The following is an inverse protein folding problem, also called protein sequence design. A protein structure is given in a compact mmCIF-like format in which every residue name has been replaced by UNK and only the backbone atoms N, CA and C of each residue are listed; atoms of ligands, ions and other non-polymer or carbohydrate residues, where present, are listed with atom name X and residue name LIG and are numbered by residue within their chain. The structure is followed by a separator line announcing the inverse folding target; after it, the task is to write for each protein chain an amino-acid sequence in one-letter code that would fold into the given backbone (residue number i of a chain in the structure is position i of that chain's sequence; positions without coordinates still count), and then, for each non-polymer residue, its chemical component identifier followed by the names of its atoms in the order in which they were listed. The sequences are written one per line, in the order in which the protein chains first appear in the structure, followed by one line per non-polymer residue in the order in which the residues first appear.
data_IF_142819531001
#
_entry.id   IF_142819531001
#
_cell.length_a   1.000
_cell.length_b   1.000
_cell.length_c   1.000
_cell.angle_alpha   90.00
_cell.angle_beta   90.00
_cell.angle_gamma   90.00
#
_symmetry.space_group_name_H-M   'P 1'
#
loop_
_entity.id
_entity.type
_entity.pdbx_description
1 polymer ?
#
# COMPACT_ATOMS: atom_id res chain seq x y z
N UNK A 1 35.48 -23.67 3.53
CA UNK A 1 35.31 -22.42 2.81
C UNK A 1 35.68 -21.38 1.91
N UNK A 2 36.01 -22.47 0.56
CA UNK A 2 36.65 -21.52 -0.77
C UNK A 2 35.29 -21.59 -1.76
N UNK A 3 34.39 -22.12 -1.50
CA UNK A 3 32.96 -22.41 -2.68
C UNK A 3 31.86 -21.08 -2.50
N UNK A 4 31.73 -20.52 -1.54
CA UNK A 4 30.83 -19.45 -1.51
C UNK A 4 31.15 -18.14 -2.13
N UNK A 5 32.69 -17.58 -2.75
CA UNK A 5 33.10 -16.72 -3.21
C UNK A 5 32.83 -16.77 -4.60
N UNK A 6 33.32 -18.44 -5.38
CA UNK A 6 33.01 -19.15 -6.58
C UNK A 6 31.34 -18.77 -7.06
N UNK A 7 30.78 -18.82 -5.95
CA UNK A 7 29.26 -18.61 -6.41
C UNK A 7 28.90 -17.74 -6.28
N UNK A 8 28.57 -16.45 -5.40
CA UNK A 8 29.32 -14.82 -5.86
C UNK A 8 30.03 -14.43 -7.03
N UNK A 9 30.66 -15.08 -7.38
CA UNK A 9 32.02 -14.66 -8.54
C UNK A 9 30.74 -15.05 -9.70
N UNK A 10 30.73 -16.40 -9.87
CA UNK A 10 29.49 -16.57 -10.85
C UNK A 10 28.54 -15.80 -11.21
N UNK A 11 27.51 -15.58 -10.08
CA UNK A 11 26.59 -14.74 -10.07
C UNK A 11 27.09 -13.05 -10.82
N UNK A 12 27.60 -12.43 -9.87
CA UNK A 12 28.18 -11.50 -11.04
C UNK A 12 28.43 -11.25 -12.01
N UNK A 13 29.09 -12.65 -12.77
CA UNK A 13 29.32 -12.57 -14.07
C UNK A 13 27.76 -12.81 -14.92
N UNK A 14 27.24 -13.59 -14.26
CA UNK A 14 25.75 -13.62 -15.27
C UNK A 14 25.25 -12.33 -15.21
N UNK A 15 24.89 -12.12 -14.00
CA UNK A 15 24.65 -10.02 -13.85
C UNK A 15 25.13 -9.44 -14.62
N UNK A 16 26.32 -9.20 -14.82
CA UNK A 16 27.10 -8.39 -15.65
C UNK A 16 26.81 -8.35 -17.40
N UNK A 17 27.05 -10.08 -17.94
CA UNK A 17 26.48 -10.10 -19.17
C UNK A 17 24.93 -10.26 -19.41
N UNK A 18 23.92 -10.46 -18.66
CA UNK A 18 22.63 -9.88 -18.26
C UNK A 18 22.78 -8.29 -19.23
N UNK A 19 23.10 -7.50 -18.15
CA UNK A 19 23.06 -5.96 -18.30
C UNK A 19 24.21 -5.42 -19.34
N UNK A 20 25.03 -6.52 -20.44
CA UNK A 20 25.54 -5.96 -21.44
C UNK A 20 24.66 -6.36 -22.41
N UNK A 21 24.00 -7.34 -22.67
CA UNK A 21 23.15 -7.84 -23.58
C UNK A 21 21.91 -6.69 -23.55
N UNK A 22 21.74 -6.12 -22.39
CA UNK A 22 20.83 -5.10 -22.41
C UNK A 22 20.81 -3.95 -23.18
N UNK A 23 22.76 -3.64 -22.91
CA UNK A 23 23.47 -1.99 -23.35
C UNK A 23 22.96 -2.49 -24.79
N UNK A 24 23.56 -3.43 -25.37
CA UNK A 24 23.78 -3.54 -27.03
C UNK A 24 22.57 -3.88 -27.48
N UNK A 25 21.17 -3.67 -27.04
CA UNK A 25 20.05 -3.64 -27.58
C UNK A 25 19.42 -5.35 -28.27
N UNK A 26 20.08 -5.88 -27.69
CA UNK A 26 19.85 -7.45 -27.71
C UNK A 26 18.56 -7.99 -27.06
N UNK A 27 18.09 -7.42 -25.60
CA UNK A 27 17.52 -8.07 -24.83
C UNK A 27 16.83 -6.67 -24.51
N UNK A 28 15.34 -6.90 -24.56
CA UNK A 28 14.41 -5.46 -24.03
C UNK A 28 14.52 -5.52 -22.80
N UNK A 29 14.06 -4.25 -22.08
CA UNK A 29 14.39 -3.91 -20.24
C UNK A 29 13.70 -4.67 -19.75
N UNK A 30 14.08 -5.94 -19.21
CA UNK A 30 14.04 -7.27 -18.46
C UNK A 30 13.57 -6.73 -17.13
N UNK A 31 14.43 -5.38 -16.56
CA UNK A 31 14.37 -4.96 -15.46
C UNK A 31 13.19 -4.25 -14.73
N UNK A 32 12.20 -3.50 -16.08
CA UNK A 32 11.21 -3.13 -16.12
C UNK A 32 10.34 -4.17 -15.61
N UNK A 33 9.66 -5.48 -15.94
CA UNK A 33 9.09 -6.55 -15.33
C UNK A 33 9.30 -7.30 -14.10
N UNK A 34 10.79 -6.99 -13.80
CA UNK A 34 11.78 -8.09 -12.64
C UNK A 34 11.32 -7.75 -11.75
N UNK A 35 11.39 -6.26 -11.35
CA UNK A 35 11.60 -6.35 -10.18
C UNK A 35 10.47 -5.71 -9.27
N UNK A 36 9.51 -5.72 -9.61
CA UNK A 36 7.90 -5.79 -9.05
C UNK A 36 7.60 -6.91 -8.56
N UNK A 37 8.53 -8.29 -9.12
CA UNK A 37 8.09 -9.33 -9.08
C UNK A 37 8.78 -10.24 -7.65
N UNK A 38 10.17 -8.91 -7.83
CA UNK A 38 10.92 -9.42 -6.64
C UNK A 38 9.85 -8.75 -5.59
N UNK A 39 8.97 -8.41 -5.11
CA UNK A 39 8.20 -7.55 -3.96
C UNK A 39 7.34 -8.24 -3.92
N UNK A 40 6.43 -8.63 -4.93
CA UNK A 40 5.38 -9.97 -4.80
C UNK A 40 5.97 -10.78 -4.05
N UNK A 41 6.98 -11.54 -4.49
CA UNK A 41 8.08 -12.95 -4.07
C UNK A 41 8.31 -12.44 -2.19
N UNK A 42 8.77 -11.62 -2.36
CA UNK A 42 9.06 -11.19 -0.59
C UNK A 42 7.57 -11.15 0.18
N UNK A 43 6.21 -10.25 -0.45
CA UNK A 43 4.86 -10.58 -0.10
C UNK A 43 4.66 -11.95 0.28
N UNK A 44 4.66 -12.58 -0.36
CA UNK A 44 4.15 -14.11 -0.78
C UNK A 44 5.17 -14.75 0.23
N UNK A 45 6.46 -14.65 0.56
CA UNK A 45 7.03 -14.83 2.00
C UNK A 45 6.72 -14.25 3.11
N UNK A 46 6.21 -13.57 3.68
CA UNK A 46 5.60 -12.87 4.72
C UNK A 46 4.46 -14.11 5.16
N UNK A 47 3.50 -13.67 4.00
CA UNK A 47 2.03 -14.51 4.12
C UNK A 47 2.41 -15.74 4.79
N UNK A 48 3.15 -16.73 3.57
CA UNK A 48 3.75 -17.98 3.81
C UNK A 48 3.76 -17.86 5.82
N UNK A 49 5.21 -17.28 5.93
CA UNK A 49 5.62 -17.06 6.72
C UNK A 49 4.84 -17.14 8.31
N UNK A 50 3.40 -16.66 7.98
CA UNK A 50 2.66 -16.53 9.00
C UNK A 50 1.62 -17.52 9.06
N UNK A 51 0.92 -18.22 7.39
CA UNK A 51 0.49 -19.55 7.83
C UNK A 51 1.23 -20.40 7.96
N UNK A 52 2.50 -20.79 7.46
CA UNK A 52 3.14 -21.30 8.09
C UNK A 52 3.52 -22.09 9.62
N UNK A 53 3.53 -20.80 10.52
CA UNK A 53 3.95 -20.77 11.90
C UNK A 53 2.49 -20.92 12.47
N UNK A 54 1.32 -21.46 11.87
CA UNK A 54 -0.17 -22.03 12.42
C UNK A 54 -1.15 -21.07 12.49
N UNK A 55 -0.91 -19.91 11.72
CA UNK A 55 -1.54 -18.76 11.64
C UNK A 55 -1.97 -18.08 13.08
N UNK A 56 -0.89 -17.87 13.84
CA UNK A 56 -0.75 -17.65 15.35
C UNK A 56 -0.72 -16.51 14.88
N UNK A 57 -2.08 -15.53 15.93
CA UNK A 57 -2.47 -14.19 16.06
C UNK A 57 -0.82 -13.26 16.69
N UNK A 58 -0.30 -14.26 17.24
CA UNK A 58 1.12 -13.18 17.34
C UNK A 58 1.74 -12.63 16.98
N UNK A 59 1.86 -13.73 15.59
CA UNK A 59 2.71 -13.22 14.24
C UNK A 59 1.97 -12.54 13.29
N UNK A 60 0.56 -12.07 13.69
CA UNK A 60 -0.10 -11.20 12.47
C UNK A 60 0.25 -10.20 12.23
N UNK A 61 1.52 -9.67 12.93
CA UNK A 61 2.02 -8.30 12.67
C UNK A 61 3.04 -8.52 11.20
N UNK A 62 3.37 -9.92 10.99
CA UNK A 62 4.23 -10.09 9.60
C UNK A 62 3.09 -9.94 8.45
N UNK A 63 1.55 -10.09 8.53
CA UNK A 63 1.04 -9.55 7.42
C UNK A 63 1.00 -8.00 6.76
N UNK A 64 1.38 -7.61 7.89
CA UNK A 64 1.13 -5.73 7.78
C UNK A 64 2.39 -5.67 6.23
N UNK A 65 3.50 -5.46 6.53
CA UNK A 65 4.89 -5.71 5.42
C UNK A 65 4.62 -6.79 4.36
N UNK A 66 3.69 -7.59 4.33
CA UNK A 66 2.94 -9.05 3.30
C UNK A 66 2.04 -7.98 2.65
N UNK A 67 1.01 -7.58 3.31
CA UNK A 67 0.09 -6.73 2.14
C UNK A 67 0.04 -5.36 1.97
N UNK A 68 1.02 -4.65 2.24
CA UNK A 68 1.78 -3.78 2.21
C UNK A 68 2.41 -3.86 0.61
N UNK A 69 3.64 -5.12 0.73
CA UNK A 69 4.32 -5.09 -0.56
C UNK A 69 3.57 -6.34 -1.60
N UNK A 70 2.05 -6.84 -1.12
CA UNK A 70 1.28 -7.31 -1.99
C UNK A 70 0.76 -6.20 -3.05
N UNK A 71 -0.28 -5.26 -2.43
CA UNK A 71 -0.53 -3.99 -3.27
C UNK A 71 0.44 -3.38 -4.00
N UNK A 72 1.63 -3.05 -3.21
CA UNK A 72 2.56 -2.07 -4.12
C UNK A 72 3.26 -3.12 -5.19
N UNK A 73 3.35 -4.31 -5.37
CA UNK A 73 3.79 -5.30 -6.30
C UNK A 73 2.99 -5.38 -7.42
N UNK A 74 1.82 -5.33 -7.05
CA UNK A 74 0.71 -5.25 -8.49
C UNK A 74 0.77 -3.58 -8.85
N UNK A 75 0.95 -2.79 -8.03
CA UNK A 75 0.94 -1.48 -8.43
C UNK A 75 1.59 -1.20 -9.56
N UNK A 76 3.44 -1.61 -8.90
CA UNK A 76 4.42 -1.23 -10.18
C UNK A 76 4.19 -2.18 -11.08
N UNK A 77 3.95 -3.09 -10.92
CA UNK A 77 4.02 -3.96 -12.50
C UNK A 77 3.00 -3.31 -13.09
N UNK A 78 1.50 -2.59 -13.08
CA UNK A 78 1.14 -1.79 -14.04
C UNK A 78 1.65 -0.32 -14.19
N UNK A 79 2.54 0.17 -13.36
CA UNK A 79 3.19 1.25 -13.51
C UNK A 79 4.55 1.24 -14.38
N UNK A 80 4.72 -0.05 -14.16
CA UNK A 80 6.41 -0.63 -15.44
C UNK A 80 5.49 -0.89 -16.78
N UNK A 81 4.29 -2.16 -16.77
CA UNK A 81 3.51 -1.79 -17.80
C UNK A 81 3.15 -0.84 -18.68
N UNK A 82 2.58 0.16 -17.77
CA UNK A 82 2.19 1.74 -18.93
C UNK A 82 3.28 2.75 -18.69
N UNK A 83 4.44 2.28 -18.30
CA UNK A 83 5.88 3.19 -18.42
C UNK A 83 5.69 4.58 -17.74
N UNK A 84 4.97 4.13 -16.66
CA UNK A 84 4.87 4.95 -15.49
C UNK A 84 3.72 6.41 -16.02
N UNK A 85 2.74 5.78 -16.77
CA UNK A 85 1.88 6.98 -17.54
C UNK A 85 0.61 7.80 -16.59
N UNK A 86 0.19 6.92 -15.67
CA UNK A 86 -0.52 7.14 -14.64
C UNK A 86 -0.39 7.19 -13.34
N UNK A 87 0.69 7.07 -12.96
CA UNK A 87 1.50 7.32 -11.77
C UNK A 87 1.30 8.71 -11.09
N UNK A 88 0.58 9.74 -11.74
CA UNK A 88 -0.06 10.91 -11.04
C UNK A 88 -1.27 10.21 -10.65
N UNK A 89 -1.88 9.63 -10.88
CA UNK A 89 -3.18 9.17 -10.53
C UNK A 89 -3.58 7.93 -9.95
N UNK A 90 -2.44 6.98 -9.99
CA UNK A 90 -2.45 5.93 -8.95
C UNK A 90 -1.74 6.19 -7.54
N UNK A 91 -0.94 7.19 -7.46
CA UNK A 91 -0.86 7.78 -5.57
C UNK A 91 -1.80 6.94 -4.47
N UNK A 92 -3.02 7.18 -5.00
CA UNK A 92 -4.30 7.19 -3.70
C UNK A 92 -3.69 5.39 -3.22
N UNK A 93 -3.57 4.76 -3.83
CA UNK A 93 -2.95 3.07 -4.03
C UNK A 93 -2.01 2.98 -3.00
N UNK A 94 -1.15 3.95 -3.05
CA UNK A 94 0.36 3.68 -1.47
C UNK A 94 -0.45 4.29 -0.77
N UNK A 95 -1.54 4.63 -0.49
CA UNK A 95 -2.10 4.29 0.95
C UNK A 95 -3.60 3.42 0.94
N UNK A 96 -3.83 2.86 0.21
CA UNK A 96 -4.23 1.48 0.09
C UNK A 96 -3.30 0.44 0.41
N UNK A 97 -2.09 0.45 -0.08
CA UNK A 97 -1.51 -0.71 0.55
C UNK A 97 -1.39 -0.82 2.17
N UNK A 98 -0.99 0.20 2.79
CA UNK A 98 -1.14 0.51 3.83
C UNK A 98 -2.18 0.03 4.96
N UNK A 99 -3.39 0.48 4.16
CA UNK A 99 -4.88 -0.11 4.68
C UNK A 99 -5.44 -1.26 4.29
N UNK A 100 -4.88 -2.09 3.41
CA UNK A 100 -4.79 -3.89 3.10
C UNK A 100 -3.93 -4.63 4.50
N UNK A 101 -2.44 -3.68 4.42
CA UNK A 101 -1.93 -4.30 5.47
C UNK A 101 -2.32 -4.57 6.92
N UNK A 102 -3.04 -3.66 6.90
CA UNK A 102 -3.61 -3.10 9.06
C UNK A 102 -4.86 -4.34 8.62
N UNK A 103 -5.10 -4.13 7.81
CA UNK A 103 -6.61 -4.90 7.46
C UNK A 103 -6.31 -6.48 7.70
N UNK A 104 -5.01 -6.84 7.07
CA UNK A 104 -4.63 -7.97 7.24
C UNK A 104 -4.25 -8.37 8.71
N UNK A 105 -3.91 -7.34 9.89
CA UNK A 105 -3.57 -7.61 11.06
C UNK A 105 -4.48 -7.80 11.58
N UNK A 106 -5.77 -7.10 11.42
CA UNK A 106 -6.85 -6.76 12.06
C UNK A 106 -7.73 -8.18 11.57
N UNK A 107 -7.68 -8.66 10.73
CA UNK A 107 -8.63 -9.85 10.69
C UNK A 107 -8.39 -11.09 11.19
N UNK A 108 -6.46 -11.15 11.48
CA UNK A 108 -5.56 -12.00 11.72
C UNK A 108 -5.47 -12.46 13.31
N UNK A 109 -5.17 -11.21 13.42
CA UNK A 109 -4.56 -10.66 14.83
C UNK A 109 -5.73 -10.65 15.90
N UNK A 110 -6.39 -11.13 16.03
CA UNK A 110 -7.71 -10.86 17.11
C UNK A 110 -8.46 -10.08 16.84
N UNK A 111 -9.13 -9.31 15.76
CA UNK A 111 -9.81 -8.22 15.58
C UNK A 111 -10.09 -7.12 16.67
N UNK A 112 -8.92 -6.73 17.05
CA UNK A 112 -9.01 -5.56 17.64
C UNK A 112 -9.77 -4.16 16.78
N UNK A 113 -10.65 -3.85 17.81
CA UNK A 113 -11.59 -2.73 17.44
C UNK A 113 -10.50 -1.14 17.08
N UNK A 114 -9.82 -1.40 18.06
CA UNK A 114 -8.74 0.02 17.47
C UNK A 114 -7.91 0.08 16.43
N UNK A 115 -8.30 -1.21 15.84
CA UNK A 115 -7.38 -0.99 14.40
C UNK A 115 -8.19 -0.73 13.30
N UNK A 116 -9.70 -0.61 13.55
CA UNK A 116 -10.99 -0.50 12.54
C UNK A 116 -10.47 0.77 12.22
N UNK A 117 -10.25 1.93 13.28
CA UNK A 117 -10.66 3.22 13.22
C UNK A 117 -9.29 4.09 12.00
N UNK A 118 -7.90 3.26 12.20
CA UNK A 118 -6.68 3.79 11.11
C UNK A 118 -7.53 3.05 9.93
N UNK A 119 -7.53 1.83 9.70
CA UNK A 119 -8.03 0.74 8.61
C UNK A 119 -9.28 1.41 7.81
N UNK A 120 -10.51 2.16 8.44
CA UNK A 120 -11.48 3.03 7.64
C UNK A 120 -10.90 4.05 7.16
N UNK A 121 -10.46 4.89 8.11
CA UNK A 121 -9.44 6.29 7.59
C UNK A 121 -9.21 6.43 6.62
N UNK A 122 -7.89 5.43 6.80
CA UNK A 122 -7.11 4.73 5.16
C UNK A 122 -7.89 4.74 3.57
N UNK A 123 -8.51 3.24 3.92
CA UNK A 123 -9.57 2.98 2.99
C UNK A 123 -10.31 4.15 2.57
N UNK A 124 -11.38 4.62 3.41
CA UNK A 124 -11.52 6.27 3.11
C UNK A 124 -10.90 7.34 2.04
N UNK A 125 -9.94 7.64 3.22
CA UNK A 125 -8.94 8.75 2.45
C UNK A 125 -8.60 8.53 0.84
N UNK A 126 -8.20 6.90 1.06
CA UNK A 126 -7.40 6.09 -0.33
C UNK A 126 -8.81 6.15 -1.72
N UNK A 127 -9.68 5.69 -1.09
CA UNK A 127 -11.43 5.45 -2.49
C UNK A 127 -11.52 7.39 -2.54
N UNK A 128 -11.23 8.38 -1.64
CA UNK A 128 -12.12 9.75 -1.92
C UNK A 128 -10.90 10.12 -3.01
N UNK A 129 -9.69 9.83 -2.89
CA UNK A 129 -8.73 10.23 -3.61
C UNK A 129 -8.33 9.59 -5.38
N UNK A 130 -9.09 8.75 -5.22
CA UNK A 130 -9.27 8.09 -6.32
C UNK A 130 -10.41 8.00 -7.18
N UNK A 131 -11.48 8.61 -6.01
CA UNK A 131 -12.54 8.94 -7.60
C UNK A 131 -12.52 10.30 -7.48
N UNK A 132 -11.50 11.06 -7.26
CA UNK A 132 -10.90 12.68 -7.47
C UNK A 132 -10.22 12.47 -8.26
N UNK A 133 -9.24 11.32 -8.81
CA UNK A 133 -8.34 11.37 -9.43
C UNK A 133 -9.22 10.50 -11.20
N UNK A 134 -10.53 10.04 -10.83
CA UNK A 134 -10.93 9.34 -11.70
C UNK A 134 -11.79 10.22 -12.60
N UNK A 135 -12.86 10.93 -11.75
CA UNK A 135 -13.54 11.98 -11.96
C UNK A 135 -12.55 13.33 -12.36
N UNK A 136 -13.09 14.45 -13.37
CA UNK A 136 -12.84 15.69 -13.39
C UNK A 136 -13.39 16.32 -12.33
N UNK A 137 -14.14 16.18 -11.37
CA UNK A 137 -15.10 16.30 -10.18
C UNK A 137 -13.69 16.50 -9.47
N UNK A 138 -13.17 18.08 -9.10
CA UNK A 138 -12.34 18.01 -8.15
C UNK A 138 -13.12 18.40 -6.63
N UNK A 139 -13.29 17.36 -5.68
CA UNK A 139 -13.57 16.88 -4.65
C UNK A 139 -13.48 17.34 -3.54
N UNK A 140 -11.78 18.29 -3.80
CA UNK A 140 -11.55 19.33 -2.78
C UNK A 140 -12.17 20.58 -2.89
N UNK A 141 -12.73 21.10 -3.95
CA UNK A 141 -14.01 22.45 -4.26
C UNK A 141 -14.73 22.12 -3.44
N UNK A 142 -15.23 20.98 -2.83
CA UNK A 142 -16.42 20.97 -1.77
C UNK A 142 -16.00 21.13 -0.14
N UNK A 143 -14.57 22.12 0.03
CA UNK A 143 -14.30 21.72 1.39
C UNK A 143 -15.31 23.04 2.38
N UNK A 144 -15.72 24.15 0.76
CA UNK A 144 -16.67 24.87 1.87
C UNK A 144 -18.00 24.21 1.89
N UNK A 145 -18.32 23.18 1.73
CA UNK A 145 -19.49 22.97 1.59
C UNK A 145 -19.58 22.13 3.20
N UNK A 146 -18.54 21.66 3.93
CA UNK A 146 -17.68 20.90 5.08
C UNK A 146 -17.73 21.81 6.01
N UNK A 147 -16.78 23.25 5.56
CA UNK A 147 -17.25 24.20 6.40
C UNK A 147 -18.55 24.87 7.09
N UNK A 148 -19.39 24.84 6.11
CA UNK A 148 -20.89 25.02 6.13
C UNK A 148 -21.71 24.02 7.21
N UNK A 149 -21.13 22.91 7.00
CA UNK A 149 -21.76 21.59 7.79
C UNK A 149 -21.42 21.73 9.11
N UNK A 150 -19.82 22.05 9.06
CA UNK A 150 -19.06 22.07 10.36
C UNK A 150 -19.91 23.61 11.81
N UNK A 151 -19.68 24.45 10.49
CA UNK A 151 -19.67 25.86 11.12
C UNK A 151 -21.80 25.64 11.50
N UNK A 152 -22.69 24.94 10.91
CA UNK A 152 -24.10 24.86 11.19
C UNK A 152 -24.03 23.80 12.15
N UNK A 153 -23.18 22.70 12.68
CA UNK A 153 -23.14 21.94 14.13
C UNK A 153 -22.85 23.05 14.46
N UNK A 154 -21.93 23.77 14.71
CA UNK A 154 -21.06 24.22 15.56
C UNK A 154 -22.44 25.07 16.33
N UNK A 155 -23.35 26.16 15.53
CA UNK A 155 -24.57 26.82 15.71
C UNK A 155 -25.41 26.05 16.69
N UNK A 156 -25.96 24.73 15.67
CA UNK A 156 -27.05 23.81 16.85
C UNK A 156 -26.44 23.02 17.70
N UNK A 157 -25.36 22.89 17.88
CA UNK A 157 -24.29 21.81 18.73
C UNK A 157 -24.35 22.64 19.96
N UNK A 158 -24.60 23.61 19.95
CA UNK A 158 -24.51 24.24 21.65
C UNK A 158 -26.05 24.44 22.35
N UNK A 159 -26.97 24.29 22.77
CA UNK A 159 -27.86 24.35 23.43
C UNK A 159 -28.30 22.86 24.19
N UNK A 160 -27.60 22.72 25.28
CA UNK A 160 -27.88 22.22 26.57
C UNK A 160 -26.69 22.25 27.50
N UNK A 161 -26.86 23.04 28.21
CA UNK A 161 -26.29 23.34 29.71
C UNK A 161 -27.42 23.74 30.43
N UNK A 162 -28.14 23.08 31.25
CA UNK A 162 -28.97 23.46 32.55
C UNK A 162 -28.47 24.46 32.83
N UNK A 163 -29.04 25.33 33.46
CA UNK A 163 -28.80 25.99 34.57
C UNK A 163 -30.51 26.04 35.44
N UNK A 164 -30.67 24.79 35.93
CA UNK A 164 -30.84 25.04 37.25
C UNK A 164 -29.86 25.31 38.41
N UNK A 165 -30.30 26.96 38.74
CA UNK A 165 -29.51 27.42 39.83
C UNK A 165 -30.30 28.61 40.27
N UNK A 166 -31.41 28.97 40.47
CA UNK A 166 -31.59 29.82 41.76
C UNK A 166 -33.52 29.53 41.85
#
# INVERSE_FOLDING_TARGET
MKNGKVIYGIFLVGIGILFSLQSIGLIDNFWSFSWPLLLLFVSIGFHLGFFLSGAKKQQAGLLVPGGILFVLSILFMFEEMTNWSFSEYTWPFYIFAVAIGLFELWLFGGREFGLLIPIFILFGLSFVFIIQNLFTFNVLSFWPAILIIVGLFLIFGRTSRTSKDI
#
